data_IF_504469862882
#
_entry.id   IF_504469862882
#
_cell.length_a   1.000
_cell.length_b   1.000
_cell.length_c   1.000
_cell.angle_alpha   90.00
_cell.angle_beta   90.00
_cell.angle_gamma   90.00
#
_symmetry.space_group_name_H-M   'P 1'
#
loop_
_entity.id
_entity.type
_entity.pdbx_description
1 polymer ?
#
# COMPACT_ATOMS: atom_id res chain seq x y z
N UNK A 1 21.92 -9.36 -2.11
CA UNK A 1 20.83 -9.67 -3.26
C UNK A 1 21.12 -10.55 -4.04
N UNK A 2 19.90 -11.67 -3.83
CA UNK A 2 19.84 -12.76 -3.82
C UNK A 2 18.92 -13.04 -5.63
N UNK A 3 20.52 -13.39 -6.42
CA UNK A 3 20.52 -13.60 -8.14
C UNK A 3 19.20 -14.64 -8.01
N UNK A 4 18.39 -14.80 -8.26
CA UNK A 4 17.29 -15.67 -9.08
C UNK A 4 17.98 -15.77 -10.22
N UNK A 5 18.68 -17.19 -10.61
CA UNK A 5 19.07 -18.05 -11.88
C UNK A 5 17.54 -18.73 -11.79
N UNK A 6 16.78 -18.11 -12.98
CA UNK A 6 15.48 -19.43 -13.61
C UNK A 6 16.55 -20.33 -13.61
N UNK A 7 16.28 -21.84 -13.09
CA UNK A 7 16.87 -22.86 -13.43
C UNK A 7 16.17 -23.38 -14.50
N UNK A 8 16.56 -23.75 -15.33
CA UNK A 8 16.05 -24.41 -16.46
C UNK A 8 15.93 -26.37 -16.53
N UNK A 9 14.29 -26.79 -16.72
CA UNK A 9 14.69 -28.03 -15.79
C UNK A 9 14.01 -28.20 -14.45
N UNK A 10 13.88 -27.49 -13.92
CA UNK A 10 13.30 -27.65 -12.72
C UNK A 10 11.54 -28.25 -12.38
N UNK A 11 11.39 -29.40 -12.10
CA UNK A 11 9.26 -29.56 -11.89
C UNK A 11 9.10 -29.42 -10.53
N UNK A 12 8.13 -28.28 -10.23
CA UNK A 12 7.81 -28.16 -9.18
C UNK A 12 5.95 -28.85 -9.73
N UNK A 13 6.12 -29.37 -8.70
CA UNK A 13 4.77 -30.24 -7.98
C UNK A 13 3.66 -29.60 -7.26
N UNK A 14 2.50 -29.07 -7.58
CA UNK A 14 1.69 -28.54 -6.52
C UNK A 14 0.73 -29.60 -6.07
N UNK A 15 0.79 -29.72 -4.96
CA UNK A 15 -0.45 -30.79 -4.30
C UNK A 15 -1.10 -30.36 -3.73
N UNK A 16 -2.80 -30.29 -3.75
CA UNK A 16 -3.77 -29.63 -2.52
C UNK A 16 -4.84 -28.98 -3.69
N UNK A 17 -5.65 -28.49 -2.16
CA UNK A 17 -7.02 -27.04 -3.06
C UNK A 17 -7.31 -27.12 -1.83
N UNK A 18 -6.21 -26.29 -1.03
CA UNK A 18 -6.68 -25.91 0.63
C UNK A 18 -7.23 -24.90 0.37
N UNK A 19 -8.54 -25.14 1.14
CA UNK A 19 -9.58 -23.49 1.58
C UNK A 19 -8.40 -21.92 1.51
N UNK A 20 -7.11 -22.30 2.42
CA UNK A 20 -6.47 -21.22 2.40
C UNK A 20 -5.46 -21.69 3.27
N UNK A 21 -4.44 -20.65 2.97
CA UNK A 21 -2.64 -20.23 3.69
C UNK A 21 -2.47 -20.68 5.13
N UNK A 22 -4.13 -20.79 5.81
CA UNK A 22 -4.56 -21.37 7.45
C UNK A 22 -5.06 -22.09 7.58
N UNK A 23 -5.09 -23.27 7.08
CA UNK A 23 -5.68 -24.32 6.54
C UNK A 23 -4.99 -25.26 7.60
N UNK A 24 -5.46 -25.58 8.52
CA UNK A 24 -5.04 -26.83 9.63
C UNK A 24 -4.83 -27.87 8.75
N UNK A 25 -5.28 -28.30 7.72
CA UNK A 25 -4.78 -29.53 7.25
C UNK A 25 -4.34 -29.40 6.03
N UNK A 26 -3.55 -28.03 5.50
CA UNK A 26 -2.83 -27.93 4.39
C UNK A 26 -1.37 -28.04 5.05
N UNK A 27 -1.37 -27.23 6.72
CA UNK A 27 0.02 -27.13 7.43
C UNK A 27 0.00 -28.45 7.72
N UNK A 28 -0.64 -29.16 7.83
CA UNK A 28 -0.58 -31.33 8.87
C UNK A 28 0.01 -31.45 7.22
N UNK A 29 -0.81 -31.49 6.35
CA UNK A 29 0.25 -32.36 4.99
C UNK A 29 1.30 -31.61 4.60
N UNK A 30 1.85 -30.05 4.86
CA UNK A 30 3.03 -29.61 4.81
C UNK A 30 4.18 -30.44 5.82
N UNK A 31 3.98 -30.48 6.58
CA UNK A 31 4.56 -30.83 7.96
C UNK A 31 4.98 -32.74 7.52
N UNK A 32 3.61 -33.22 7.01
CA UNK A 32 4.39 -34.69 6.65
C UNK A 32 4.86 -34.57 5.31
N UNK A 33 5.01 -33.86 4.14
CA UNK A 33 5.67 -33.81 2.63
C UNK A 33 7.32 -33.61 3.53
N UNK A 34 7.63 -32.81 4.43
CA UNK A 34 8.88 -32.11 4.95
C UNK A 34 9.52 -33.46 5.55
N UNK A 35 8.78 -33.78 6.26
CA UNK A 35 9.28 -34.93 7.14
C UNK A 35 9.47 -36.64 7.14
N UNK A 36 8.31 -36.60 6.39
CA UNK A 36 8.08 -37.93 6.41
C UNK A 36 7.89 -39.08 5.04
N UNK A 37 7.48 -37.89 3.54
CA UNK A 37 7.09 -37.93 2.51
C UNK A 37 8.53 -38.38 1.54
N UNK A 38 8.74 -39.14 1.05
CA UNK A 38 10.30 -40.07 0.45
C UNK A 38 9.66 -40.40 -1.03
N UNK A 39 9.17 -39.34 -2.37
CA UNK A 39 8.91 -40.35 -3.63
C UNK A 39 10.33 -40.92 -3.95
N UNK A 40 9.77 -41.65 -4.64
CA UNK A 40 10.64 -42.65 -5.33
C UNK A 40 11.76 -42.19 -6.07
N UNK A 41 11.54 -41.19 -6.77
CA UNK A 41 12.22 -40.33 -7.30
C UNK A 41 13.95 -39.60 -6.78
N UNK A 42 13.50 -39.86 -5.43
CA UNK A 42 14.30 -38.95 -4.75
C UNK A 42 15.01 -40.33 -3.23
N UNK A 43 14.72 -41.50 -4.08
CA UNK A 43 14.68 -42.73 -2.72
C UNK A 43 16.36 -43.14 -3.35
N UNK A 44 16.92 -43.25 -4.08
CA UNK A 44 17.33 -43.44 -4.99
C UNK A 44 19.53 -43.77 -4.52
N UNK A 45 20.39 -44.37 -4.87
CA UNK A 45 21.57 -44.37 -4.45
C UNK A 45 22.11 -42.61 -4.98
N UNK A 46 23.07 -42.10 -3.83
CA UNK A 46 23.55 -40.92 -4.58
C UNK A 46 24.97 -41.55 -4.80
N UNK A 47 24.82 -40.28 -6.84
CA UNK A 47 25.56 -40.94 -7.41
C UNK A 47 26.89 -39.63 -7.40
N UNK A 48 26.88 -38.41 -6.73
CA UNK A 48 28.02 -37.23 -6.46
C UNK A 48 27.37 -36.89 -5.10
N UNK A 49 28.72 -36.79 -3.98
CA UNK A 49 28.15 -35.68 -3.10
C UNK A 49 28.77 -34.57 -3.45
N UNK A 50 28.11 -33.44 -3.09
CA UNK A 50 28.83 -31.57 -3.33
C UNK A 50 27.36 -31.09 -2.96
N UNK A 51 26.92 -29.87 -3.15
CA UNK A 51 26.10 -28.90 -3.02
C UNK A 51 24.80 -29.08 -3.72
N UNK A 52 24.99 -30.24 -3.92
CA UNK A 52 23.38 -30.80 -5.29
C UNK A 52 23.63 -31.89 -5.25
N UNK A 53 22.80 -33.13 -4.89
CA UNK A 53 22.74 -34.53 -4.87
C UNK A 53 22.12 -35.25 -5.82
N UNK A 54 22.49 -35.73 -6.69
CA UNK A 54 22.39 -36.60 -8.07
C UNK A 54 22.27 -37.62 -7.68
N UNK A 55 21.44 -38.35 -7.72
CA UNK A 55 21.01 -40.08 -7.54
C UNK A 55 21.15 -40.31 -8.94
N UNK A 56 21.36 -41.79 -8.82
CA UNK A 56 21.87 -42.75 -10.30
C UNK A 56 20.40 -43.16 -11.27
N UNK A 57 19.26 -42.64 -10.77
CA UNK A 57 17.70 -42.74 -10.82
C UNK A 57 17.47 -41.05 -11.94
N UNK A 58 18.17 -40.50 -12.00
CA UNK A 58 18.18 -39.15 -12.47
C UNK A 58 17.76 -38.20 -11.63
N UNK A 59 17.64 -38.23 -10.72
CA UNK A 59 16.93 -37.38 -9.41
C UNK A 59 17.81 -36.19 -9.14
N UNK A 60 17.74 -34.72 -8.71
CA UNK A 60 19.12 -34.07 -8.57
C UNK A 60 17.83 -33.32 -7.74
N UNK A 61 18.48 -32.68 -5.94
CA UNK A 61 18.02 -32.38 -4.85
C UNK A 61 18.97 -31.59 -4.60
N UNK A 62 18.35 -30.43 -3.86
CA UNK A 62 19.39 -29.64 -2.95
C UNK A 62 19.49 -30.57 -1.76
N UNK A 63 21.02 -30.85 -0.76
CA UNK A 63 21.34 -31.52 0.29
C UNK A 63 21.13 -30.33 1.01
N UNK A 64 19.87 -30.81 2.62
CA UNK A 64 19.46 -30.23 3.34
C UNK A 64 19.70 -31.40 4.75
N UNK A 65 19.70 -30.71 6.01
CA UNK A 65 20.14 -31.62 7.06
C UNK A 65 18.49 -32.40 7.13
N UNK A 66 18.21 -33.33 7.04
CA UNK A 66 16.88 -34.24 6.70
C UNK A 66 16.23 -34.45 5.40
N UNK A 67 14.96 -34.45 4.99
CA UNK A 67 14.06 -34.68 4.10
C UNK A 67 14.84 -34.01 2.80
N UNK A 68 14.82 -34.25 1.86
CA UNK A 68 15.10 -33.49 0.61
C UNK A 68 13.90 -32.25 0.31
N UNK A 69 12.38 -32.53 1.40
CA UNK A 69 11.59 -32.02 0.74
C UNK A 69 11.63 -30.91 1.74
N UNK A 70 12.39 -30.58 2.40
CA UNK A 70 12.25 -29.76 3.75
C UNK A 70 12.25 -27.87 3.09
N UNK A 71 12.29 -27.86 2.21
CA UNK A 71 12.07 -26.48 1.50
C UNK A 71 10.63 -26.54 0.62
N UNK A 72 10.17 -27.19 0.96
CA UNK A 72 8.69 -27.16 0.78
C UNK A 72 7.48 -26.12 1.09
N UNK A 73 6.66 -25.36 0.88
CA UNK A 73 5.86 -24.56 1.55
C UNK A 73 5.00 -24.22 0.70
N UNK A 74 3.85 -23.82 1.31
CA UNK A 74 2.73 -23.50 1.39
C UNK A 74 2.52 -21.71 0.39
N UNK A 75 1.38 -22.24 -1.03
CA UNK A 75 1.70 -20.79 -2.06
C UNK A 75 0.37 -20.48 -2.34
N UNK A 76 0.01 -19.60 -2.66
CA UNK A 76 -1.40 -19.24 -3.11
C UNK A 76 -1.72 -19.94 -4.46
N UNK A 77 -2.91 -20.45 -5.07
CA UNK A 77 -3.42 -21.09 -5.76
C UNK A 77 -2.87 -19.99 -7.14
N UNK A 78 -2.32 -20.61 -8.24
CA UNK A 78 -1.44 -19.79 -9.06
C UNK A 78 -2.85 -19.78 -10.29
N UNK A 79 -3.81 -20.48 -10.64
CA UNK A 79 -4.98 -20.49 -11.22
C UNK A 79 -5.62 -19.11 -10.39
N UNK A 80 -5.97 -18.48 -9.46
CA UNK A 80 -6.75 -17.09 -8.98
C UNK A 80 -5.92 -16.09 -10.02
N UNK A 81 -6.95 -15.48 -10.21
CA UNK A 81 -6.82 -14.16 -10.93
C UNK A 81 -5.98 -13.19 -10.06
N UNK A 82 -5.41 -12.35 -10.79
CA UNK A 82 -4.69 -11.20 -9.95
C UNK A 82 -5.57 -10.35 -8.80
N UNK A 83 -6.70 -10.16 -9.10
CA UNK A 83 -7.78 -9.89 -8.30
C UNK A 83 -8.45 -10.30 -7.24
N UNK A 84 -8.15 -11.81 -7.22
CA UNK A 84 -8.99 -12.50 -6.37
C UNK A 84 -7.89 -12.92 -5.72
N UNK A 85 -6.95 -13.39 -6.04
CA UNK A 85 -5.80 -13.63 -4.75
C UNK A 85 -5.52 -12.13 -4.00
N UNK A 86 -5.45 -10.72 -4.76
CA UNK A 86 -5.39 -9.57 -3.94
C UNK A 86 -6.25 -9.21 -2.93
N UNK A 87 -7.78 -10.40 -3.13
CA UNK A 87 -8.86 -9.98 -2.31
C UNK A 87 -8.40 -10.51 -0.57
N UNK A 88 -7.69 -11.85 -1.17
CA UNK A 88 -6.97 -12.90 -0.07
C UNK A 88 -5.58 -11.95 0.82
N UNK A 89 -5.35 -11.69 0.06
CA UNK A 89 -4.28 -10.23 0.94
C UNK A 89 -4.18 -9.01 1.47
N UNK A 90 -4.70 -9.54 3.03
CA UNK A 90 -4.37 -8.65 3.84
C UNK A 90 -2.95 -8.29 4.12
N UNK A 91 -2.47 -6.77 3.98
CA UNK A 91 -1.33 -6.68 4.72
C UNK A 91 -1.76 -6.39 6.13
N UNK A 92 -0.90 -6.79 6.90
CA UNK A 92 -1.10 -6.80 8.80
C UNK A 92 -0.59 -5.80 9.25
N UNK A 93 -0.03 -4.95 8.55
CA UNK A 93 0.64 -3.70 8.88
C UNK A 93 -0.13 -2.73 8.80
N UNK A 94 -0.75 -2.23 7.41
CA UNK A 94 -1.17 -1.41 6.99
C UNK A 94 -3.11 -1.84 7.15
N UNK A 95 -3.25 -2.78 7.94
CA UNK A 95 -4.47 -2.64 8.37
C UNK A 95 -4.47 -1.76 9.91
N UNK A 96 -3.40 -2.12 10.92
CA UNK A 96 -2.95 -1.62 12.10
C UNK A 96 -2.75 -0.32 11.87
N UNK A 97 -2.57 0.31 10.58
CA UNK A 97 -2.15 1.67 10.38
C UNK A 97 -3.57 2.34 10.42
N UNK A 98 -4.18 1.92 9.33
CA UNK A 98 -5.50 2.02 9.47
C UNK A 98 -6.70 1.74 10.03
N UNK A 99 -6.88 2.33 11.54
CA UNK A 99 -7.64 1.25 12.31
C UNK A 99 -9.33 2.30 12.01
N UNK A 100 -10.16 1.33 12.61
CA UNK A 100 -12.01 1.97 12.17
C UNK A 100 -11.39 2.95 13.04
N UNK A 101 -12.46 3.93 12.30
CA UNK A 101 -12.43 5.33 13.01
C UNK A 101 -13.33 6.47 12.18
N UNK A 102 -14.30 7.57 12.27
CA UNK A 102 -15.00 8.26 11.31
C UNK A 102 -14.53 9.00 9.82
N UNK A 103 -12.90 9.31 9.96
CA UNK A 103 -12.44 9.44 8.82
C UNK A 103 -11.69 8.36 8.18
N UNK A 104 -11.94 7.26 8.99
CA UNK A 104 -10.92 6.20 8.00
C UNK A 104 -11.12 5.64 6.70
N UNK A 105 -10.10 5.29 6.07
CA UNK A 105 -10.35 4.91 4.62
C UNK A 105 -11.82 3.74 4.27
N UNK A 106 -11.28 2.76 5.83
CA UNK A 106 -12.09 1.55 5.62
C UNK A 106 -13.65 2.14 5.47
N UNK A 107 -14.01 3.30 5.92
CA UNK A 107 -15.24 3.40 5.60
C UNK A 107 -16.16 4.00 4.09
N UNK A 108 -14.93 4.13 3.34
CA UNK A 108 -15.38 4.49 1.75
C UNK A 108 -15.99 3.23 0.97
N UNK A 109 -16.91 3.66 0.29
CA UNK A 109 -18.00 2.39 0.02
C UNK A 109 -17.88 1.95 -1.49
N UNK A 110 -16.77 3.02 -2.03
CA UNK A 110 -16.67 3.28 -3.47
C UNK A 110 -15.34 2.46 -3.82
N UNK A 111 -14.87 1.74 -5.11
CA UNK A 111 -13.92 1.00 -5.23
C UNK A 111 -12.80 1.82 -5.89
N UNK A 112 -13.06 3.39 -5.97
CA UNK A 112 -12.26 4.69 -6.26
C UNK A 112 -11.96 5.54 -5.23
N UNK A 113 -10.99 6.31 -4.69
CA UNK A 113 -11.02 7.41 -4.82
C UNK A 113 -10.42 8.74 -4.57
N UNK A 114 -10.31 9.86 -4.72
CA UNK A 114 -9.63 11.02 -5.39
C UNK A 114 -8.76 11.57 -3.81
N UNK A 115 -7.53 10.84 -4.15
CA UNK A 115 -5.97 11.90 -3.73
C UNK A 115 -6.15 13.43 -3.48
N UNK A 116 -6.65 14.25 -2.55
CA UNK A 116 -6.74 15.72 -2.48
C UNK A 116 -5.27 16.45 -1.70
N UNK A 117 -4.85 15.51 -0.68
CA UNK A 117 -3.67 16.39 -0.30
C UNK A 117 -2.34 14.64 0.55
N UNK A 118 -1.29 14.76 0.15
CA UNK A 118 -0.47 13.83 0.79
C UNK A 118 0.55 14.88 1.75
N UNK A 119 0.64 13.95 2.99
CA UNK A 119 1.61 14.35 4.14
C UNK A 119 2.40 13.15 4.19
N UNK A 120 3.61 14.04 4.43
CA UNK A 120 5.25 13.14 4.61
C UNK A 120 5.44 13.19 6.22
N UNK A 121 5.97 11.85 6.48
CA UNK A 121 6.69 12.48 7.61
C UNK A 121 7.80 13.18 7.42
N UNK A 122 8.68 13.18 8.50
CA UNK A 122 10.14 14.46 8.32
C UNK A 122 11.50 13.59 7.31
N UNK A 123 11.04 12.22 6.49
CA UNK A 123 11.74 11.78 5.94
C UNK A 123 11.42 11.76 4.38
N UNK A 124 11.47 12.73 4.21
CA UNK A 124 11.90 13.62 2.70
C UNK A 124 12.74 14.77 2.78
N UNK A 125 14.03 14.17 2.07
CA UNK A 125 15.12 14.79 1.70
C UNK A 125 14.54 15.83 0.64
N UNK A 126 14.89 17.28 1.24
CA UNK A 126 14.96 18.53 0.12
C UNK A 126 15.47 17.99 -1.21
N UNK A 127 14.39 18.15 -2.40
CA UNK A 127 14.16 18.48 -3.22
C UNK A 127 13.69 19.72 -3.60
N UNK A 128 14.97 20.37 -3.80
CA UNK A 128 14.53 22.31 -4.95
C UNK A 128 15.37 23.44 -3.92
N UNK A 129 16.15 24.05 -4.45
CA UNK A 129 16.47 24.90 -3.66
C UNK A 129 15.87 26.35 -3.54
N UNK A 130 15.75 26.93 -2.33
CA UNK A 130 15.54 28.60 -2.10
C UNK A 130 14.86 28.89 -0.97
N UNK A 131 15.32 29.65 -0.03
CA UNK A 131 15.27 29.66 1.14
C UNK A 131 14.11 30.30 1.33
N UNK A 132 13.48 29.42 2.24
CA UNK A 132 12.47 30.21 3.76
C UNK A 132 12.80 29.41 4.88
N UNK A 133 13.63 30.50 5.66
CA UNK A 133 13.80 29.76 7.45
C UNK A 133 14.52 28.80 7.80
N UNK A 134 15.00 28.61 8.35
CA UNK A 134 15.68 27.76 9.62
C UNK A 134 15.02 27.86 10.99
N UNK A 135 13.85 27.63 10.76
CA UNK A 135 13.19 27.38 11.85
C UNK A 135 13.44 25.88 12.49
N UNK A 136 14.15 26.03 13.47
CA UNK A 136 15.15 24.90 13.92
C UNK A 136 13.92 24.20 14.65
N UNK A 137 13.55 23.13 14.10
CA UNK A 137 12.79 22.20 14.44
C UNK A 137 13.17 21.16 15.51
N UNK A 138 12.79 22.11 16.84
CA UNK A 138 12.59 21.39 18.19
C UNK A 138 12.61 20.05 18.07
N UNK A 139 13.37 18.85 18.49
CA UNK A 139 13.20 17.29 18.26
C UNK A 139 12.29 17.02 19.25
N UNK A 140 11.02 17.26 19.13
CA UNK A 140 10.18 16.58 20.31
C UNK A 140 9.89 15.25 19.77
N UNK A 141 10.26 13.99 20.42
CA UNK A 141 9.96 12.88 20.54
C UNK A 141 8.92 12.16 19.61
N UNK A 142 8.21 12.70 18.83
CA UNK A 142 6.76 12.40 18.16
C UNK A 142 7.91 12.45 16.61
N UNK A 143 7.54 10.76 16.28
CA UNK A 143 7.80 10.64 14.74
C UNK A 143 7.45 11.42 13.91
N UNK A 144 8.12 12.82 12.84
CA UNK A 144 7.41 13.24 11.67
C UNK A 144 5.99 12.46 11.13
N UNK A 145 5.78 11.37 11.09
CA UNK A 145 4.65 10.22 10.81
C UNK A 145 3.60 10.36 11.66
N UNK A 146 4.25 10.46 12.64
CA UNK A 146 2.49 10.79 13.86
C UNK A 146 1.81 12.50 13.78
N UNK A 147 2.95 13.30 13.44
CA UNK A 147 2.16 14.71 12.67
C UNK A 147 1.71 14.58 11.58
N UNK A 148 1.97 14.03 10.38
CA UNK A 148 1.57 14.00 9.05
C UNK A 148 0.39 13.24 9.91
N UNK A 149 0.18 12.40 9.97
CA UNK A 149 -1.13 11.19 10.67
C UNK A 149 -2.10 12.30 11.34
N UNK A 150 -1.62 12.94 12.11
CA UNK A 150 -2.41 13.80 12.84
C UNK A 150 -3.16 15.06 12.17
N UNK A 151 -2.19 15.50 11.09
CA UNK A 151 -2.71 16.73 10.17
C UNK A 151 -3.53 16.23 8.92
N UNK A 152 -3.29 14.74 8.41
CA UNK A 152 -4.14 14.54 7.74
C UNK A 152 -6.02 14.33 8.38
N UNK A 153 -5.97 13.38 9.68
CA UNK A 153 -6.85 13.62 10.58
C UNK A 153 -7.63 14.90 10.64
N UNK A 154 -7.15 16.08 10.96
CA UNK A 154 -7.61 16.85 11.40
C UNK A 154 -8.45 17.96 9.92
N UNK A 155 -7.04 17.59 8.97
CA UNK A 155 -8.35 17.76 7.63
C UNK A 155 -9.30 17.35 7.04
N UNK A 156 -9.05 15.91 7.05
CA UNK A 156 -10.50 15.25 7.24
C UNK A 156 -11.43 15.33 7.56
N UNK A 157 -11.55 15.27 9.01
CA UNK A 157 -12.37 15.87 10.15
C UNK A 157 -13.18 17.23 9.64
N UNK A 158 -12.39 18.32 8.97
CA UNK A 158 -12.71 19.80 8.98
C UNK A 158 -13.30 19.48 7.12
N UNK A 159 -12.90 19.20 6.78
CA UNK A 159 -13.58 18.46 5.01
C UNK A 159 -15.02 17.99 5.42
N UNK A 160 -15.17 17.16 6.02
CA UNK A 160 -16.04 16.33 6.56
C UNK A 160 -17.26 17.41 7.34
N UNK A 161 -16.61 18.13 7.86
CA UNK A 161 -17.96 19.06 8.85
C UNK A 161 -17.96 20.58 7.36
N UNK A 162 -17.33 20.62 6.61
CA UNK A 162 -17.72 21.27 5.63
C UNK A 162 -18.74 20.79 4.39
N UNK A 163 -19.02 19.46 4.62
CA UNK A 163 -19.94 18.53 3.89
C UNK A 163 -19.37 17.41 2.69
N UNK A 164 -18.04 17.87 2.53
CA UNK A 164 -17.11 16.87 1.96
C UNK A 164 -16.99 15.37 2.51
N UNK A 165 -17.39 14.36 1.58
CA UNK A 165 -16.67 12.97 2.24
C UNK A 165 -15.42 12.70 1.30
N UNK A 166 -14.73 13.20 2.67
CA UNK A 166 -13.51 13.17 2.93
C UNK A 166 -12.58 11.84 4.21
N UNK A 167 -11.31 10.90 3.31
CA UNK A 167 -11.55 9.99 4.08
C UNK A 167 -9.83 9.99 4.34
N UNK A 168 -9.54 9.24 4.99
CA UNK A 168 -7.70 9.02 5.54
C UNK A 168 -7.16 7.69 5.36
N UNK A 169 -6.00 7.45 4.49
CA UNK A 169 -5.32 6.61 4.12
C UNK A 169 -3.84 6.91 4.90
N UNK A 170 -3.21 5.73 5.69
CA UNK A 170 -1.90 5.68 6.08
C UNK A 170 -1.37 4.71 5.83
N UNK A 171 -0.37 4.79 5.11
CA UNK A 171 0.78 4.27 5.06
C UNK A 171 1.91 3.90 5.40
N UNK A 172 3.15 3.43 5.14
CA UNK A 172 3.97 3.20 5.60
C UNK A 172 5.36 4.44 6.11
N UNK A 173 4.91 5.72 5.02
CA UNK A 173 6.08 6.94 4.27
C UNK A 173 4.90 7.80 4.67
N UNK A 174 3.69 7.73 4.55
CA UNK A 174 2.73 8.69 4.16
C UNK A 174 1.23 9.12 4.87
N UNK A 175 0.42 10.30 5.10
CA UNK A 175 -1.05 9.81 5.19
C UNK A 175 -1.43 10.62 3.98
N UNK A 176 -2.18 10.24 3.41
CA UNK A 176 -2.83 10.64 2.08
C UNK A 176 -4.47 10.91 2.71
N UNK A 177 -5.11 12.36 2.12
CA UNK A 177 -6.61 13.15 2.44
C UNK A 177 -7.18 12.40 1.10
N UNK A 178 -8.19 11.86 1.42
CA UNK A 178 -8.84 11.38 -0.39
C UNK A 178 -10.39 12.07 -0.24
N UNK A 179 -10.99 12.20 -1.32
CA UNK A 179 -12.39 12.90 -1.17
C UNK A 179 -13.34 12.02 -2.55
N UNK A 180 -14.38 11.86 -1.57
CA UNK A 180 -15.65 10.62 -2.65
C UNK A 180 -15.22 9.06 -3.00
N UNK A 181 -16.22 8.70 -2.72
CA UNK A 181 -16.73 7.40 -3.62
C UNK A 181 -16.87 7.14 -4.76
N UNK A 182 -15.93 6.77 -5.62
CA UNK A 182 -16.66 6.39 -7.23
C UNK A 182 -16.01 5.08 -7.73
N UNK A 183 -16.93 4.44 -8.17
CA UNK A 183 -16.97 3.18 -9.08
C UNK A 183 -16.48 3.75 -10.31
N UNK A 184 -15.13 4.15 -10.96
CA UNK A 184 -14.63 3.89 -11.81
C UNK A 184 -14.59 2.96 -13.37
N UNK A 185 -15.23 1.70 -12.97
CA UNK A 185 -15.89 0.99 -13.82
C UNK A 185 -16.95 1.67 -14.56
N UNK A 186 -17.53 2.55 -13.66
CA UNK A 186 -18.89 3.02 -14.04
C UNK A 186 -18.71 4.25 -14.58
N UNK A 187 -18.86 4.30 -16.11
CA UNK A 187 -18.40 5.19 -17.40
C UNK A 187 -19.36 6.42 -16.84
N UNK A 188 -20.04 6.42 -16.02
CA UNK A 188 -21.19 7.83 -15.76
C UNK A 188 -19.86 9.01 -14.61
N UNK A 189 -19.72 7.98 -13.94
CA UNK A 189 -18.91 8.82 -12.50
C UNK A 189 -17.31 9.44 -13.04
N UNK A 190 -16.70 9.07 -14.35
CA UNK A 190 -15.55 10.15 -14.84
C UNK A 190 -15.94 11.68 -15.08
N UNK A 191 -16.77 11.93 -15.33
CA UNK A 191 -17.18 13.51 -15.25
C UNK A 191 -17.10 13.99 -13.88
N UNK A 192 -17.76 13.41 -12.93
CA UNK A 192 -17.65 13.71 -11.54
C UNK A 192 -16.25 13.99 -10.96
N UNK A 193 -15.39 12.87 -10.63
CA UNK A 193 -13.96 12.01 -10.26
C UNK A 193 -13.13 13.73 -11.08
N UNK A 194 -13.74 13.86 -12.48
CA UNK A 194 -12.71 15.15 -13.29
C UNK A 194 -13.20 16.64 -12.60
N UNK A 195 -14.60 16.94 -12.12
CA UNK A 195 -15.04 17.55 -11.47
C UNK A 195 -14.53 18.42 -10.16
N UNK A 196 -13.92 17.00 -9.01
CA UNK A 196 -13.37 17.37 -7.72
C UNK A 196 -11.96 17.41 -8.08
N UNK A 197 -11.29 16.62 -9.35
CA UNK A 197 -9.72 16.86 -9.55
C UNK A 197 -9.93 18.43 -9.79
N UNK A 198 -10.11 19.26 -10.37
CA UNK A 198 -10.18 20.48 -11.28
C UNK A 198 -10.31 21.13 -9.74
N UNK A 199 -11.29 20.96 -9.22
CA UNK A 199 -11.81 21.28 -8.03
C UNK A 199 -11.12 21.79 -6.60
N UNK A 200 -9.83 20.50 -6.68
CA UNK A 200 -9.02 20.48 -5.47
C UNK A 200 -7.28 21.00 -5.99
N UNK A 201 -7.31 20.80 -7.41
CA UNK A 201 -6.45 20.60 -7.97
C UNK A 201 -5.63 22.14 -8.31
N UNK A 202 -4.35 22.43 -8.55
CA UNK A 202 -4.22 23.66 -8.61
C UNK A 202 -4.80 24.45 -10.50
N UNK A 203 -4.22 25.68 -9.83
CA UNK A 203 -5.05 26.51 -11.02
C UNK A 203 -4.04 27.94 -11.26
N UNK A 204 -4.14 27.78 -12.61
CA UNK A 204 -3.61 28.85 -13.18
C UNK A 204 -3.88 30.37 -12.77
N UNK A 205 -3.23 31.35 -11.79
CA UNK A 205 -3.81 32.61 -11.62
C UNK A 205 -2.06 33.53 -11.87
N UNK A 206 -2.72 34.47 -12.31
CA UNK A 206 -2.08 35.76 -12.26
C UNK A 206 -1.03 36.03 -11.12
N UNK A 207 -0.19 36.28 -11.32
CA UNK A 207 0.73 36.76 -9.95
C UNK A 207 0.71 38.26 -10.06
N UNK A 208 1.30 39.05 -9.18
CA UNK A 208 1.49 40.48 -9.05
C UNK A 208 2.03 41.18 -10.18
N UNK A 209 3.21 40.44 -11.06
CA UNK A 209 4.21 40.80 -12.08
C UNK A 209 2.99 40.39 -13.80
N UNK A 210 2.36 40.10 -13.61
CA UNK A 210 1.30 39.54 -14.33
C UNK A 210 1.91 38.45 -15.14
N UNK A 211 2.13 37.56 -14.31
CA UNK A 211 2.96 36.02 -14.87
C UNK A 211 2.04 35.26 -14.63
N UNK A 212 1.91 34.24 -15.63
CA UNK A 212 1.04 33.05 -15.53
C UNK A 212 1.69 32.13 -14.58
N UNK A 213 1.10 31.80 -13.17
CA UNK A 213 1.59 30.81 -12.27
C UNK A 213 0.70 29.98 -12.02
N UNK A 214 1.36 28.68 -11.62
CA UNK A 214 0.55 26.94 -11.31
C UNK A 214 -0.16 27.77 -9.87
N UNK A 215 -1.18 27.74 -9.34
CA UNK A 215 -1.00 27.98 -8.06
C UNK A 215 -1.94 26.97 -7.19
N UNK A 216 -0.95 26.06 -6.31
CA UNK A 216 -1.82 24.91 -5.63
C UNK A 216 -3.07 25.70 -4.77
N UNK A 217 -4.25 24.55 -4.73
CA UNK A 217 -5.86 25.35 -3.66
C UNK A 217 -5.05 25.23 -2.42
N UNK A 218 -5.86 25.76 -1.74
CA UNK A 218 -5.77 25.90 -0.29
C UNK A 218 -6.64 25.84 0.48
N UNK A 219 -7.26 24.78 1.69
CA UNK A 219 -8.40 25.27 2.36
C UNK A 219 -7.76 25.62 3.96
N UNK A 220 -8.44 26.37 4.67
CA UNK A 220 -8.52 27.14 5.92
C UNK A 220 -9.42 26.76 7.02
N UNK A 221 -8.86 26.67 8.69
CA UNK A 221 -9.86 26.44 9.58
C UNK A 221 -10.25 27.36 10.29
N UNK A 222 -11.13 28.29 10.07
CA UNK A 222 -12.21 27.68 9.62
C UNK A 222 -12.38 27.67 8.56
N UNK A 223 -13.22 27.11 7.89
CA UNK A 223 -13.72 27.25 5.94
C UNK A 223 -13.89 28.48 5.31
N UNK A 224 -14.37 29.74 6.13
CA UNK A 224 -14.68 30.78 5.94
C UNK A 224 -13.93 31.85 6.88
N UNK A 225 -13.23 32.43 6.94
CA UNK A 225 -11.94 33.45 8.02
C UNK A 225 -13.43 34.69 8.08
N UNK A 226 -13.54 34.69 9.49
CA UNK A 226 -13.84 36.08 9.47
C UNK A 226 -12.79 37.02 10.55
N UNK A 227 -12.73 38.48 10.60
CA UNK A 227 -12.12 39.14 11.33
C UNK A 227 -12.37 38.99 12.98
N UNK A 228 -13.65 38.22 13.00
CA UNK A 228 -13.53 37.33 14.64
C UNK A 228 -13.00 36.01 14.96
N UNK A 229 -13.14 35.50 13.29
CA UNK A 229 -12.89 34.27 13.64
C UNK A 229 -11.66 34.23 12.72
N UNK A 230 -10.38 34.23 13.06
CA UNK A 230 -9.15 34.17 11.51
C UNK A 230 -8.72 32.90 11.90
N UNK A 231 -8.00 32.63 10.72
CA UNK A 231 -7.04 31.86 10.13
C UNK A 231 -6.36 30.86 11.24
N UNK A 232 -6.77 29.97 11.71
CA UNK A 232 -6.18 28.50 12.88
C UNK A 232 -5.27 28.18 12.03
N UNK A 233 -5.88 27.83 10.71
CA UNK A 233 -4.87 26.93 9.69
C UNK A 233 -5.20 26.66 8.39
N UNK A 234 -3.87 26.33 7.83
CA UNK A 234 -4.12 26.23 6.62
C UNK A 234 -3.45 24.70 6.18
N UNK A 235 -4.12 24.18 5.10
CA UNK A 235 -3.51 22.85 3.91
C UNK A 235 -3.78 23.20 3.00
N UNK A 236 -2.27 22.81 2.15
CA UNK A 236 -2.28 22.67 0.94
C UNK A 236 -2.33 21.42 -0.01
N UNK A 237 -3.56 21.45 -0.59
CA UNK A 237 -3.62 20.52 -1.55
C UNK A 237 -2.80 20.30 -2.85
N UNK A 238 -2.51 18.81 -3.33
CA UNK A 238 -1.90 18.34 -4.06
C UNK A 238 -2.06 18.94 -5.27
N UNK A 239 -0.86 19.13 -6.10
CA UNK A 239 -1.45 20.20 -7.20
C UNK A 239 -2.10 19.45 -8.39
N UNK A 240 -1.82 18.38 -8.51
CA UNK A 240 -2.27 17.31 -9.15
C UNK A 240 -3.10 16.13 -8.31
N UNK A 241 -4.01 16.41 -7.97
CA UNK A 241 -4.86 15.12 -7.44
C UNK A 241 -4.76 14.00 -8.28
N UNK A 242 -4.76 12.58 -7.17
CA UNK A 242 -4.78 11.83 -8.18
C UNK A 242 -6.11 10.84 -7.75
N UNK A 243 -6.47 9.39 -8.95
CA UNK A 243 -7.72 8.22 -8.35
C UNK A 243 -6.26 7.34 -7.57
N UNK A 244 -6.87 7.11 -6.37
CA UNK A 244 -6.61 5.60 -5.82
C UNK A 244 -7.72 4.32 -5.92
N UNK A 245 -7.39 3.33 -6.20
CA UNK A 245 -8.21 2.35 -5.64
C UNK A 245 -8.39 2.61 -4.13
N UNK A 246 -9.81 2.25 -3.40
CA UNK A 246 -9.53 1.71 -1.88
C UNK A 246 -8.84 0.54 -1.73
N UNK A 247 -8.31 0.45 -0.76
CA UNK A 247 -7.64 -0.33 -0.23
C UNK A 247 -8.66 -1.58 0.96
N UNK A 248 -8.50 -2.81 0.00
CA UNK A 248 -9.28 -3.63 0.95
C UNK A 248 -8.84 -4.04 2.97
N UNK A 249 -8.56 -3.73 3.42
CA UNK A 249 -8.03 -3.43 4.79
C UNK A 249 -8.34 -4.71 5.59
#
# INVERSE_FOLDING_TARGET
>A
RKVVRSQKGAICVLAGNYKSNKDIVGHKTLSWIENNFSPKLLSGDIATDGRVTKLKNGGVFKSTDGSPLKGAFLTVNPLLTTEEARKHFKNPLLARLNPSGKCSIRNNKGKHTLIVASFYGKSMTSVGKSGYDRAKIKLDKTSGLSIAKNEAWILANHMRSVGFDAYVYHDRYKSVVTVGAFDKSDKTQIPAIQKEAKRFGAKIRWNQKNEQVLTAEIITLPFKPTTINPVRKKWLFDPQPRVMDVPNL
#
